data_IF_576536972360
#
_entry.id   IF_576536972360
#
_cell.length_a   1.000
_cell.length_b   1.000
_cell.length_c   1.000
_cell.angle_alpha   90.00
_cell.angle_beta   90.00
_cell.angle_gamma   90.00
#
_symmetry.space_group_name_H-M   'P 1'
#
loop_
_entity.id
_entity.type
_entity.pdbx_description
1 polymer ?
#
# COMPACT_ATOMS: atom_id res chain seq x y z
N UNK A 1 14.44 -28.74 23.91
CA UNK A 1 14.23 -28.05 22.44
C UNK A 1 14.41 -27.00 22.16
N UNK A 2 14.68 -26.12 21.36
CA UNK A 2 15.46 -24.84 21.21
C UNK A 2 14.04 -24.09 20.79
N UNK A 3 13.27 -23.63 22.07
CA UNK A 3 12.31 -22.08 21.68
C UNK A 3 13.09 -21.10 21.08
N UNK A 4 12.71 -21.35 19.27
CA UNK A 4 13.37 -20.02 18.40
C UNK A 4 12.11 -18.66 18.78
N UNK A 5 13.13 -17.70 19.83
CA UNK A 5 12.09 -16.73 19.79
C UNK A 5 11.70 -16.08 18.66
N UNK A 6 10.73 -15.38 18.10
CA UNK A 6 10.99 -14.32 16.68
C UNK A 6 10.76 -13.34 17.04
N UNK A 7 11.22 -12.23 17.21
CA UNK A 7 11.16 -10.71 17.00
C UNK A 7 10.64 -10.25 15.46
N UNK A 8 9.30 -9.94 15.61
CA UNK A 8 8.76 -10.11 14.42
C UNK A 8 8.18 -7.91 14.53
N UNK A 9 9.30 -7.53 14.05
CA UNK A 9 8.61 -6.05 14.17
C UNK A 9 8.07 -5.61 12.95
N UNK A 10 6.83 -5.08 13.06
CA UNK A 10 5.95 -4.54 11.60
C UNK A 10 6.05 -3.54 11.95
N UNK A 11 6.86 -2.83 11.37
CA UNK A 11 6.94 -1.33 11.67
C UNK A 11 6.61 -0.62 10.76
N UNK A 12 5.37 -1.09 9.89
CA UNK A 12 4.36 -0.23 9.60
C UNK A 12 3.36 -0.28 9.98
N UNK A 13 3.19 -0.87 11.16
CA UNK A 13 2.03 -0.57 12.32
C UNK A 13 2.62 -0.54 13.69
N UNK A 14 3.64 -0.62 14.07
CA UNK A 14 4.01 -0.24 15.00
C UNK A 14 4.07 -1.97 16.39
N UNK A 15 3.95 -3.08 15.59
CA UNK A 15 3.09 -3.95 16.41
C UNK A 15 4.85 -4.88 16.63
N UNK A 16 4.83 -5.58 17.89
CA UNK A 16 5.93 -5.94 18.45
C UNK A 16 5.60 -7.49 18.90
N UNK A 17 5.47 -8.37 17.92
CA UNK A 17 5.55 -9.56 18.51
C UNK A 17 6.58 -10.26 19.20
N UNK A 18 6.51 -10.32 21.05
CA UNK A 18 7.77 -11.04 21.55
C UNK A 18 7.09 -12.07 22.30
N UNK A 19 7.48 -12.99 21.87
CA UNK A 19 7.16 -14.36 22.89
C UNK A 19 7.69 -15.56 22.16
N UNK A 20 7.00 -17.07 22.86
CA UNK A 20 7.43 -18.06 21.85
C UNK A 20 6.61 -18.15 20.49
N UNK A 21 6.99 -18.84 19.75
CA UNK A 21 6.49 -19.12 18.38
C UNK A 21 4.93 -20.06 18.46
N UNK A 22 3.92 -19.58 18.38
CA UNK A 22 2.65 -20.35 19.10
C UNK A 22 1.99 -20.16 17.38
N UNK A 23 1.10 -21.11 16.60
CA UNK A 23 0.83 -21.59 16.11
C UNK A 23 -0.09 -20.27 15.76
N UNK A 24 -0.88 -19.06 16.17
CA UNK A 24 -1.56 -18.13 16.18
C UNK A 24 -0.42 -17.37 15.64
N UNK A 25 0.49 -16.87 17.10
CA UNK A 25 1.26 -15.76 16.04
C UNK A 25 1.95 -15.83 15.12
N UNK A 26 2.36 -17.14 14.47
CA UNK A 26 2.68 -17.35 13.22
C UNK A 26 1.58 -17.25 11.83
N UNK A 27 0.34 -17.58 12.09
CA UNK A 27 -0.85 -17.15 11.28
C UNK A 27 -0.57 -15.66 11.75
N UNK A 28 -0.87 -15.15 12.57
CA UNK A 28 -0.92 -13.72 12.54
C UNK A 28 0.33 -13.19 11.51
N UNK A 29 1.16 -13.15 11.68
CA UNK A 29 2.34 -12.80 11.27
C UNK A 29 2.30 -12.47 9.46
N UNK A 30 1.54 -13.87 8.97
CA UNK A 30 1.27 -14.46 7.28
C UNK A 30 0.28 -13.37 7.32
N UNK A 31 -0.56 -13.04 8.51
CA UNK A 31 -2.34 -12.35 7.81
C UNK A 31 -1.64 -10.94 7.80
N UNK A 32 -0.73 -9.78 8.92
CA UNK A 32 -0.20 -8.90 8.44
C UNK A 32 0.71 -8.57 6.96
N UNK A 33 1.50 -9.78 7.00
CA UNK A 33 2.54 -9.62 5.92
C UNK A 33 1.79 -9.86 4.90
N UNK A 34 0.38 -10.37 4.40
CA UNK A 34 -0.50 -10.22 3.45
C UNK A 34 -0.74 -8.80 3.52
N UNK A 35 -1.29 -7.99 4.47
CA UNK A 35 -1.68 -6.26 4.69
C UNK A 35 -3.18 -6.22 3.95
N UNK A 36 -3.61 -7.32 4.20
CA UNK A 36 -5.07 -7.49 3.46
C UNK A 36 -5.82 -7.63 4.87
N UNK A 37 -6.65 -6.41 5.03
CA UNK A 37 -7.66 -7.20 6.57
C UNK A 37 -8.82 -8.20 6.55
N UNK A 38 -8.95 -8.82 5.44
CA UNK A 38 -9.69 -9.85 4.89
C UNK A 38 -8.79 -11.57 5.72
N UNK A 39 -7.70 -11.20 5.28
CA UNK A 39 -6.82 -12.11 5.84
C UNK A 39 -6.49 -11.97 7.73
N UNK A 40 -6.57 -11.02 8.20
CA UNK A 40 -6.91 -10.53 9.30
C UNK A 40 -7.91 -10.72 10.44
N UNK A 41 -9.24 -10.43 9.52
CA UNK A 41 -10.35 -11.17 9.80
C UNK A 41 -10.60 -12.64 9.92
N UNK A 42 -10.19 -13.24 8.79
CA UNK A 42 -9.91 -14.71 9.13
C UNK A 42 -8.98 -15.37 9.83
N UNK A 43 -8.13 -14.65 10.55
CA UNK A 43 -7.59 -14.88 11.59
C UNK A 43 -8.10 -15.19 13.27
N UNK A 44 -8.87 -13.79 13.08
CA UNK A 44 -9.69 -13.75 14.41
C UNK A 44 -11.04 -15.24 14.22
N UNK A 45 -11.46 -14.89 12.89
CA UNK A 45 -12.80 -16.31 12.87
C UNK A 45 -11.41 -17.74 13.11
N UNK A 46 -9.91 -17.83 12.73
CA UNK A 46 -9.53 -19.42 13.12
C UNK A 46 -9.11 -19.57 14.38
N UNK A 47 -8.92 -18.31 14.91
CA UNK A 47 -8.51 -18.60 16.52
C UNK A 47 -9.23 -17.07 17.26
N UNK A 48 -10.79 -17.58 17.17
CA UNK A 48 -11.36 -16.84 18.07
C UNK A 48 -10.86 -16.62 19.57
N UNK A 49 -10.15 -17.19 20.90
CA UNK A 49 -9.71 -17.30 21.84
C UNK A 49 -8.07 -16.93 21.75
N UNK A 50 -7.70 -16.53 20.86
CA UNK A 50 -6.17 -16.17 20.49
C UNK A 50 -6.23 -14.75 21.19
N UNK A 51 -5.21 -14.44 22.32
CA UNK A 51 -5.04 -13.42 23.27
C UNK A 51 -4.60 -12.03 21.66
N UNK A 52 -4.09 -12.33 21.16
CA UNK A 52 -4.17 -11.86 19.89
C UNK A 52 -4.81 -11.45 18.61
N UNK A 53 -6.30 -11.98 19.11
CA UNK A 53 -7.49 -11.44 18.11
C UNK A 53 -7.59 -10.10 18.36
N UNK A 54 -7.81 -9.47 19.20
CA UNK A 54 -8.02 -8.29 19.55
C UNK A 54 -7.04 -7.22 18.85
N UNK A 55 -5.69 -7.25 18.73
CA UNK A 55 -4.91 -6.87 17.75
C UNK A 55 -4.82 -6.50 16.80
N UNK A 56 -5.41 -8.34 16.30
CA UNK A 56 -5.74 -8.44 14.82
C UNK A 56 -6.96 -8.22 14.24
N UNK A 57 -7.84 -7.50 15.25
CA UNK A 57 -8.55 -6.47 14.88
C UNK A 57 -8.74 -5.44 14.67
N UNK A 58 -7.77 -4.77 15.14
CA UNK A 58 -7.66 -3.53 15.42
C UNK A 58 -6.40 -3.03 14.39
N UNK A 59 -5.85 -4.22 14.07
CA UNK A 59 -4.93 -4.45 12.64
C UNK A 59 -5.82 -4.00 11.33
N UNK A 60 -6.63 -4.94 11.64
CA UNK A 60 -7.72 -5.03 10.29
C UNK A 60 -8.39 -4.03 10.25
N UNK A 61 -8.64 -2.81 10.86
CA UNK A 61 -9.65 -1.96 11.17
C UNK A 61 -8.40 -0.81 10.42
N UNK A 62 -7.35 -1.09 10.86
CA UNK A 62 -6.16 -0.05 10.63
C UNK A 62 -6.04 0.00 9.24
N UNK A 63 -5.46 -1.34 8.68
CA UNK A 63 -5.47 -1.23 7.62
C UNK A 63 -6.29 -1.00 6.64
N UNK A 64 -7.43 -1.31 6.98
CA UNK A 64 -8.62 -1.11 6.22
C UNK A 64 -8.96 0.35 5.79
N UNK A 65 -8.20 1.52 6.77
CA UNK A 65 -8.31 2.49 5.98
C UNK A 65 -7.84 3.02 4.54
N UNK A 66 -8.68 3.68 3.83
CA UNK A 66 -8.30 4.21 2.65
C UNK A 66 -7.30 5.14 2.61
N UNK A 67 -6.38 4.33 1.61
CA UNK A 67 -5.59 5.55 1.33
C UNK A 67 -5.04 6.08 0.17
N UNK A 68 -6.14 6.91 -0.65
CA UNK A 68 -6.31 6.87 -1.64
C UNK A 68 -5.35 7.65 -2.46
N UNK A 69 -4.07 8.60 -1.90
CA UNK A 69 -3.23 8.96 -2.33
C UNK A 69 -2.12 9.03 -1.36
N UNK A 70 -0.80 8.84 -1.91
CA UNK A 70 0.68 8.33 -1.66
C UNK A 70 1.53 9.59 -2.08
N UNK A 71 2.54 10.19 -1.31
CA UNK A 71 3.71 10.48 -2.67
C UNK A 71 5.24 10.11 -1.20
N UNK A 72 5.98 9.81 -1.86
CA UNK A 72 7.42 10.08 -1.17
C UNK A 72 8.60 10.70 -2.05
N UNK A 73 9.72 10.98 -1.23
CA UNK A 73 10.90 11.34 -1.70
C UNK A 73 12.00 10.25 -1.19
N UNK A 74 13.16 10.05 -2.12
CA UNK A 74 14.15 9.34 -1.55
C UNK A 74 15.08 10.12 -0.56
N UNK A 75 15.49 9.82 0.09
CA UNK A 75 16.31 10.47 1.66
C UNK A 75 17.77 10.91 1.06
N UNK A 76 17.66 9.75 -0.29
CA UNK A 76 19.55 9.82 -1.02
C UNK A 76 19.54 10.49 -2.14
N UNK A 77 18.37 10.67 -2.90
CA UNK A 77 18.20 11.13 -3.68
C UNK A 77 17.25 12.23 -3.93
N UNK A 78 17.32 13.62 -2.98
CA UNK A 78 15.93 14.81 -3.55
C UNK A 78 15.27 14.63 -4.60
N UNK A 79 15.56 14.73 -5.51
CA UNK A 79 15.11 14.60 -6.83
C UNK A 79 14.27 13.59 -7.66
N UNK A 80 14.35 12.38 -6.93
CA UNK A 80 13.56 11.02 -7.32
C UNK A 80 12.30 11.09 -5.89
N UNK A 81 11.29 11.73 -6.91
CA UNK A 81 10.04 11.31 -5.90
C UNK A 81 8.93 10.33 -6.83
N UNK A 82 7.70 10.09 -6.00
CA UNK A 82 6.83 9.21 -6.70
C UNK A 82 5.86 9.81 -6.27
N UNK A 83 4.59 10.05 -6.71
CA UNK A 83 3.08 10.34 -6.58
C UNK A 83 2.49 9.20 -7.13
N UNK A 84 1.42 8.79 -6.07
CA UNK A 84 -0.07 7.61 -6.31
C UNK A 84 -0.86 8.19 -6.09
N UNK A 85 -2.11 8.15 -6.64
CA UNK A 85 -3.31 8.82 -6.26
C UNK A 85 -4.53 8.16 -6.99
N UNK A 86 -5.62 7.91 -6.65
CA UNK A 86 -6.75 7.19 -6.86
C UNK A 86 -7.86 8.28 -7.18
N UNK A 87 -7.90 8.97 -8.52
CA UNK A 87 -8.84 9.91 -8.57
C UNK A 87 -10.47 9.48 -8.79
N UNK A 88 -10.45 8.45 -9.07
CA UNK A 88 -11.96 8.15 -9.23
C UNK A 88 -12.50 6.80 -9.08
N UNK A 89 -13.56 6.33 -8.28
CA UNK A 89 -14.23 5.21 -7.52
C UNK A 89 -15.48 5.06 -8.24
N UNK A 90 -15.97 4.19 -9.16
CA UNK A 90 -17.23 3.54 -8.99
C UNK A 90 -17.24 2.06 -8.75
N UNK A 91 -18.28 1.24 -8.65
CA UNK A 91 -18.36 -0.12 -7.62
C UNK A 91 -17.53 -0.81 -8.55
N UNK A 92 -16.45 -1.04 -8.12
CA UNK A 92 -15.27 -2.42 -8.57
C UNK A 92 -14.89 -2.25 -9.23
N UNK A 93 -14.59 -0.61 -9.75
CA UNK A 93 -13.46 0.37 -10.43
C UNK A 93 -13.22 1.80 -10.09
N UNK A 94 -11.68 1.02 -10.31
CA UNK A 94 -10.32 2.39 -9.84
C UNK A 94 -10.25 3.03 -11.00
N UNK A 95 -10.01 4.34 -11.19
CA UNK A 95 -8.90 5.20 -11.66
C UNK A 95 -7.84 5.31 -11.19
N UNK A 96 -6.57 5.10 -11.20
CA UNK A 96 -4.94 5.38 -10.69
C UNK A 96 -4.82 6.09 -11.82
N UNK A 97 -3.94 7.35 -10.74
CA UNK A 97 -2.69 8.02 -11.74
C UNK A 97 -1.67 8.29 -10.90
N UNK A 98 -0.44 8.32 -11.49
CA UNK A 98 0.67 8.71 -11.06
C UNK A 98 1.90 9.00 -11.46
N UNK A 99 2.82 10.06 -10.63
CA UNK A 99 3.75 11.02 -11.36
C UNK A 99 5.00 10.32 -10.50
N UNK A 100 6.24 10.65 -11.13
CA UNK A 100 7.37 10.25 -11.14
C UNK A 100 8.48 11.60 -11.81
N UNK A 101 9.38 11.82 -10.90
CA UNK A 101 10.45 12.75 -10.82
C UNK A 101 11.46 11.88 -10.83
N UNK A 102 12.49 12.37 -11.67
CA UNK A 102 13.94 12.11 -11.11
C UNK A 102 14.34 10.25 -11.43
N UNK A 103 13.15 9.12 -11.66
CA UNK A 103 13.17 8.12 -12.41
C UNK A 103 13.65 8.00 -13.60
N UNK A 104 14.48 7.04 -13.77
CA UNK A 104 14.43 6.16 -15.47
C UNK A 104 13.86 4.52 -15.35
N UNK A 105 13.33 4.38 -14.32
CA UNK A 105 12.36 2.94 -14.10
C UNK A 105 11.71 3.01 -13.19
N UNK A 106 10.74 2.21 -13.47
CA UNK A 106 9.52 1.55 -12.32
C UNK A 106 8.97 0.86 -12.64
N UNK A 107 8.15 0.06 -11.67
CA UNK A 107 7.39 -0.89 -11.49
C UNK A 107 5.97 -0.57 -10.36
N UNK A 108 4.68 -1.16 -11.32
CA UNK A 108 3.66 -1.17 -11.03
C UNK A 108 2.75 -2.54 -10.67
N UNK A 109 2.93 -3.38 -9.63
CA UNK A 109 2.73 -4.44 -9.34
C UNK A 109 1.23 -4.76 -9.92
N UNK A 110 0.23 -3.84 -9.31
CA UNK A 110 -0.84 -4.28 -9.53
C UNK A 110 -2.06 -3.95 -10.80
N UNK A 111 -0.95 -3.33 -11.86
CA UNK A 111 -1.71 -2.99 -12.65
C UNK A 111 -0.91 -3.93 -14.23
N UNK A 112 -0.40 -4.61 -13.50
CA UNK A 112 0.78 -5.72 -14.30
C UNK A 112 1.89 -5.30 -15.36
N UNK A 113 2.19 -4.18 -14.63
CA UNK A 113 3.38 -3.47 -14.76
C UNK A 113 4.81 -4.43 -13.96
N UNK A 114 5.88 -4.97 -15.05
CA UNK A 114 7.19 -5.69 -14.25
C UNK A 114 7.86 -4.77 -13.84
N UNK A 115 8.95 -4.79 -13.40
CA UNK A 115 10.46 -3.95 -12.55
C UNK A 115 11.48 -3.46 -14.40
N UNK A 116 11.74 -2.54 -14.42
CA UNK A 116 12.62 -2.26 -15.49
C UNK A 116 11.66 -2.18 -16.78
N UNK A 117 10.22 -2.09 -16.56
CA UNK A 117 10.06 -1.68 -18.20
C UNK A 117 10.05 0.03 -17.72
N UNK A 118 10.07 0.72 -18.67
CA UNK A 118 9.95 2.12 -19.15
C UNK A 118 8.56 2.26 -18.78
N UNK A 119 8.00 2.87 -18.01
CA UNK A 119 7.14 3.30 -17.33
C UNK A 119 6.96 5.20 -17.82
N UNK A 120 5.57 5.53 -18.13
CA UNK A 120 5.50 7.06 -18.38
C UNK A 120 5.84 8.01 -17.35
N UNK A 121 6.35 8.87 -17.28
CA UNK A 121 6.52 9.15 -15.61
C UNK A 121 5.62 9.50 -15.15
N UNK A 122 4.32 10.40 -16.09
CA UNK A 122 2.58 10.75 -15.56
C UNK A 122 2.48 9.67 -16.30
N UNK A 123 0.97 9.26 -15.61
CA UNK A 123 0.21 8.20 -16.44
C UNK A 123 -1.63 7.76 -15.80
N UNK A 124 -2.25 7.23 -16.44
CA UNK A 124 -2.97 6.93 -15.89
C UNK A 124 -3.69 5.64 -16.27
N UNK A 125 -4.32 4.70 -15.13
CA UNK A 125 -4.85 3.07 -15.48
C UNK A 125 -6.31 3.05 -14.72
N UNK A 126 -7.30 2.82 -15.27
CA UNK A 126 -8.37 2.04 -14.74
C UNK A 126 -8.46 0.33 -14.62
N UNK A 127 -8.24 0.49 -13.32
CA UNK A 127 -8.42 -1.46 -12.25
C UNK A 127 -9.62 -1.48 -11.87
N UNK A 128 -10.14 -2.58 -12.34
CA UNK A 128 -11.04 -3.73 -11.31
C UNK A 128 -10.23 -4.28 -10.45
N UNK A 129 -11.49 -4.28 -9.21
CA UNK A 129 -11.00 -4.64 -8.33
C UNK A 129 -12.42 -4.96 -7.30
N UNK A 130 -12.31 -6.48 -6.69
CA UNK A 130 -13.10 -6.81 -5.90
C UNK A 130 -12.79 -6.39 -4.61
N UNK A 131 -13.46 -6.08 -3.72
CA UNK A 131 -13.00 -6.42 -1.94
C UNK A 131 -11.88 -5.67 -1.67
N UNK A 132 -10.81 -5.37 -2.11
CA UNK A 132 -9.40 -4.40 -1.81
C UNK A 132 -8.54 -4.66 -3.13
N UNK A 133 -7.93 -3.74 -2.90
CA UNK A 133 -6.90 -2.82 -4.23
C UNK A 133 -5.87 -2.31 -3.35
N UNK A 134 -4.70 -2.60 -3.40
CA UNK A 134 -3.27 -2.21 -2.94
C UNK A 134 -2.54 -2.16 -4.16
N UNK A 135 -2.11 -0.43 -4.13
CA UNK A 135 -0.85 -0.86 -5.60
C UNK A 135 0.22 0.00 -5.05
N UNK A 136 1.13 -0.72 -5.45
CA UNK A 136 2.95 -0.36 -5.16
C UNK A 136 3.31 0.25 -6.39
N UNK A 137 3.83 1.47 -6.31
CA UNK A 137 5.24 2.20 -7.15
C UNK A 137 6.44 1.93 -6.56
N UNK A 138 7.25 1.48 -7.29
CA UNK A 138 8.63 1.70 -6.87
C UNK A 138 9.24 2.32 -8.57
N UNK A 139 9.42 3.21 -7.93
CA UNK A 139 10.59 4.16 -8.89
C UNK A 139 12.25 4.33 -8.38
N UNK A 140 12.83 4.16 -9.51
CA UNK A 140 14.28 3.97 -9.47
C UNK A 140 15.03 4.93 -10.65
N UNK A 141 16.23 5.34 -10.06
CA UNK A 141 16.88 6.07 -10.79
C UNK A 141 18.12 5.36 -11.49
N UNK A 142 18.95 6.28 -12.26
CA UNK A 142 20.24 5.85 -13.00
C UNK A 142 21.44 5.56 -11.96
N UNK A 143 21.43 5.85 -10.70
CA UNK A 143 22.59 5.30 -9.77
C UNK A 143 22.12 4.41 -9.29
N UNK A 144 20.55 3.70 -8.83
CA UNK A 144 19.86 2.69 -8.31
C UNK A 144 19.13 3.00 -6.80
N UNK A 145 19.20 4.20 -6.92
CA UNK A 145 18.08 4.80 -5.28
C UNK A 145 16.55 4.13 -6.03
N UNK A 146 16.29 4.20 -5.09
CA UNK A 146 14.60 3.84 -4.91
C UNK A 146 13.78 4.09 -4.11
N UNK A 147 12.37 5.03 -4.51
CA UNK A 147 11.36 5.36 -3.37
C UNK A 147 10.33 4.87 -3.54
N UNK A 148 9.46 4.94 -2.97
CA UNK A 148 8.26 3.58 -2.83
C UNK A 148 7.18 4.64 -2.30
N UNK A 149 5.84 4.23 -3.18
CA UNK A 149 4.78 4.88 -3.00
C UNK A 149 3.39 3.52 -2.85
N UNK A 150 2.44 3.89 -2.11
CA UNK A 150 1.46 3.06 -1.78
C UNK A 150 0.07 3.26 -1.44
N UNK A 151 -1.12 2.70 -2.88
CA UNK A 151 -2.70 3.76 -2.66
C UNK A 151 -2.80 2.28 -2.29
N UNK A 152 -3.94 2.31 -1.52
CA UNK A 152 -4.70 1.39 -0.86
C UNK A 152 -6.72 1.54 -0.84
N UNK A 153 -7.07 0.73 -0.91
CA UNK A 153 -8.66 0.84 -1.49
C UNK A 153 -9.51 -0.40 -0.92
N UNK A 154 -10.38 -0.16 0.02
CA UNK A 154 -11.40 -1.08 0.27
C UNK A 154 -12.75 -0.90 -0.67
N UNK A 155 -12.84 -2.10 -1.17
CA UNK A 155 -14.61 -1.76 -1.61
C UNK A 155 -15.93 -1.91 -0.50
N UNK A 156 -15.56 -0.48 0.01
CA UNK A 156 -16.76 -0.02 0.85
C UNK A 156 -17.70 0.95 -0.08
N UNK A 157 -18.73 -0.11 -0.92
CA UNK A 157 -19.79 1.49 -1.52
C UNK A 157 -19.21 2.64 -1.96
N UNK A 158 -17.59 2.89 -2.23
CA UNK A 158 -17.02 4.28 -2.62
C UNK A 158 -17.72 5.07 -4.26
N UNK A 159 -18.62 5.74 -4.12
CA UNK A 159 -19.07 6.58 -4.96
C UNK A 159 -17.71 7.82 -4.93
N UNK A 160 -16.86 7.81 -5.06
CA UNK A 160 -15.92 9.12 -5.39
C UNK A 160 -16.53 9.82 -6.76
N UNK A 161 -17.36 10.82 -6.63
CA UNK A 161 -17.27 11.58 -7.03
C UNK A 161 -16.43 12.81 -7.66
N UNK A 162 -16.04 12.61 -8.53
CA UNK A 162 -14.51 13.16 -9.36
C UNK A 162 -13.82 14.48 -8.25
N UNK A 163 -13.26 14.40 -7.70
CA UNK A 163 -12.13 15.70 -7.28
C UNK A 163 -11.30 16.00 -8.13
N UNK A 164 -12.60 17.18 -8.48
CA UNK A 164 -11.99 18.75 -9.29
C UNK A 164 -11.40 19.43 -8.41
N UNK A 165 -10.26 18.49 -7.98
CA UNK A 165 -9.81 19.74 -6.88
C UNK A 165 -7.66 19.94 -7.34
N UNK A 166 -7.55 19.40 -8.29
CA UNK A 166 -6.13 19.96 -8.54
C UNK A 166 -6.16 21.47 -9.49
N UNK A 167 -6.04 22.41 -8.95
CA UNK A 167 -6.26 23.38 -9.31
C UNK A 167 -4.67 23.45 -10.34
N UNK A 168 -4.34 23.94 -11.18
CA UNK A 168 -3.03 24.25 -11.84
C UNK A 168 -2.29 25.32 -10.90
N UNK A 169 -0.65 25.38 -10.39
CA UNK A 169 -0.37 26.43 -9.84
C UNK A 169 -0.41 27.74 -10.95
N UNK A 170 -0.74 28.77 -10.24
CA UNK A 170 -0.91 30.22 -11.48
C UNK A 170 0.16 30.19 -11.94
N UNK A 171 0.21 30.16 -13.28
CA UNK A 171 1.52 30.76 -14.35
C UNK A 171 1.37 32.35 -13.89
N UNK A 172 2.24 32.39 -13.29
CA UNK A 172 3.14 34.24 -13.55
C UNK A 172 3.70 34.36 -14.24
N UNK A 173 2.55 34.93 -15.52
CA UNK A 173 3.51 35.46 -16.74
C UNK A 173 3.72 36.90 -16.48
N UNK A 174 5.14 37.03 -16.11
CA UNK A 174 5.68 38.20 -15.71
C UNK A 174 6.14 39.76 -17.12
#
# INVERSE_FOLDING_TARGET
MSDTSVIAILASVGIILAGTVTADAAALAGAVQRGDPLALEQFVQQYPESQLAPDALWLAAEVSKDRTEDSAQSDENPALTCGLTIARLTEGRALVTWEMTGATSAALKSLGFKKGVAIPAQGSKEVDFDGYLRIFLTARDAAGNEVKCSVILHSRDYVLDDVTGFSPPPTYIT
#
